data_IF_189688849197
#
_entry.id   IF_189688849197
#
_cell.length_a   1.000
_cell.length_b   1.000
_cell.length_c   1.000
_cell.angle_alpha   90.00
_cell.angle_beta   90.00
_cell.angle_gamma   90.00
#
_symmetry.space_group_name_H-M   'P 1'
#
loop_
_entity.id
_entity.type
_entity.pdbx_description
1 polymer ?
#
# COMPACT_ATOMS: atom_id res chain seq x y z
N UNK A 1 4.75 -45.23 -49.82
CA UNK A 1 3.97 -43.56 -50.03
C UNK A 1 3.87 -43.08 -48.72
N UNK A 2 4.31 -42.30 -48.60
CA UNK A 2 4.52 -41.62 -46.89
C UNK A 2 3.91 -40.14 -47.43
N UNK A 3 2.51 -39.77 -46.86
CA UNK A 3 2.19 -38.47 -46.98
C UNK A 3 2.98 -37.25 -46.40
N UNK A 4 3.64 -36.35 -46.68
CA UNK A 4 4.01 -35.18 -45.76
C UNK A 4 3.08 -34.20 -45.74
N UNK A 5 2.22 -33.96 -44.66
CA UNK A 5 1.23 -33.06 -44.31
C UNK A 5 2.07 -31.78 -43.89
N UNK A 6 2.13 -30.91 -44.79
CA UNK A 6 3.20 -29.42 -44.23
C UNK A 6 1.96 -28.22 -43.68
N UNK A 7 1.03 -28.54 -42.82
CA UNK A 7 0.33 -27.62 -42.23
C UNK A 7 1.20 -27.86 -40.48
N UNK A 8 1.78 -28.01 -39.92
CA UNK A 8 2.12 -27.48 -38.87
C UNK A 8 3.00 -26.75 -38.36
N UNK A 9 3.57 -25.39 -39.27
CA UNK A 9 4.89 -24.91 -39.48
C UNK A 9 4.54 -23.29 -39.35
N UNK A 10 3.22 -22.91 -39.32
CA UNK A 10 2.82 -21.48 -39.93
C UNK A 10 2.51 -20.76 -38.13
N UNK A 11 2.11 -21.71 -37.08
CA UNK A 11 1.71 -20.94 -35.78
C UNK A 11 2.48 -20.62 -34.89
N UNK A 12 4.28 -20.86 -35.05
CA UNK A 12 5.04 -20.47 -34.66
C UNK A 12 5.87 -19.44 -34.21
N UNK A 13 5.63 -18.78 -35.49
CA UNK A 13 6.56 -17.45 -35.76
C UNK A 13 5.84 -16.02 -35.33
N UNK A 14 4.65 -16.39 -34.99
CA UNK A 14 3.74 -15.10 -34.79
C UNK A 14 3.65 -14.50 -33.50
N UNK A 15 4.16 -15.51 -32.65
CA UNK A 15 4.21 -15.32 -31.15
C UNK A 15 5.53 -14.81 -30.34
N UNK A 16 6.14 -14.36 -31.22
CA UNK A 16 7.77 -13.72 -31.28
C UNK A 16 7.96 -12.46 -31.65
N UNK A 17 7.13 -11.45 -32.23
CA UNK A 17 7.24 -10.35 -32.61
C UNK A 17 5.99 -9.33 -32.06
N UNK A 18 4.97 -9.91 -31.12
CA UNK A 18 4.82 -8.90 -29.97
C UNK A 18 5.36 -8.14 -29.36
N UNK A 19 5.93 -6.85 -29.58
CA UNK A 19 6.58 -6.21 -27.86
C UNK A 19 5.38 -5.95 -26.89
N UNK A 20 6.43 -6.88 -25.96
CA UNK A 20 5.68 -6.81 -25.01
C UNK A 20 5.30 -5.43 -24.29
N UNK A 21 3.95 -4.64 -24.84
CA UNK A 21 3.17 -3.85 -24.56
C UNK A 21 3.13 -3.95 -23.29
N UNK A 22 3.81 -3.39 -22.12
CA UNK A 22 3.54 -3.46 -21.07
C UNK A 22 2.73 -3.58 -20.25
N UNK A 23 1.65 -4.15 -20.18
CA UNK A 23 0.22 -4.15 -19.63
C UNK A 23 0.81 -4.04 -18.38
N UNK A 24 0.88 -2.67 -17.80
CA UNK A 24 0.62 -2.11 -16.42
C UNK A 24 0.01 -2.56 -16.12
N UNK A 25 0.31 -3.77 -14.92
CA UNK A 25 -0.48 -4.89 -13.92
C UNK A 25 -0.97 -3.88 -12.93
N UNK A 26 -1.76 -3.24 -12.81
CA UNK A 26 -1.94 -2.65 -11.34
C UNK A 26 -2.81 -3.31 -10.58
N UNK A 27 -1.80 -4.20 -9.86
CA UNK A 27 -2.20 -4.55 -8.15
C UNK A 27 -2.78 -3.51 -7.12
N UNK A 28 -3.21 -3.80 -6.62
CA UNK A 28 -3.45 -3.38 -5.52
C UNK A 28 -3.73 -4.29 -4.00
N UNK A 29 -3.23 -3.68 -3.35
CA UNK A 29 -3.03 -4.44 -1.57
C UNK A 29 -4.39 -3.20 -0.88
N UNK A 30 -5.04 -3.92 -0.19
CA UNK A 30 -5.37 -2.85 1.33
C UNK A 30 -4.47 -3.15 2.21
N UNK A 31 -4.76 -2.16 3.19
CA UNK A 31 -4.24 -2.09 4.28
C UNK A 31 -4.85 -3.34 5.51
N UNK A 32 -3.87 -3.93 5.89
CA UNK A 32 -4.06 -4.74 7.38
C UNK A 32 -5.57 -4.38 8.10
N UNK A 33 -6.31 -4.91 8.19
CA UNK A 33 -7.39 -4.35 9.78
C UNK A 33 -7.72 -5.80 10.51
N UNK A 34 -6.66 -5.20 11.55
CA UNK A 34 -5.97 -6.07 12.88
C UNK A 34 -6.53 -5.48 13.87
N UNK A 35 -6.65 -6.22 14.81
CA UNK A 35 -7.25 -5.80 16.31
C UNK A 35 -6.78 -4.44 16.56
N UNK A 36 -5.77 -4.13 16.22
CA UNK A 36 -5.17 -2.81 16.79
C UNK A 36 -5.87 -1.37 15.78
N UNK A 37 -5.93 -2.05 14.83
CA UNK A 37 -6.88 -1.10 13.88
C UNK A 37 -7.76 -0.56 14.33
N UNK A 38 -8.64 -1.87 14.45
CA UNK A 38 -9.97 -1.60 15.51
C UNK A 38 -10.23 -0.71 16.68
N UNK A 39 -8.95 -1.14 17.74
CA UNK A 39 -9.27 -0.33 18.63
C UNK A 39 -8.78 0.95 19.05
N UNK A 40 -7.39 1.42 18.10
CA UNK A 40 -7.37 2.54 17.87
C UNK A 40 -8.61 3.29 17.19
N UNK A 41 -9.23 2.89 15.73
CA UNK A 41 -10.36 3.50 15.62
C UNK A 41 -11.47 3.82 16.45
N UNK A 42 -11.88 3.22 17.29
CA UNK A 42 -12.89 3.28 18.37
C UNK A 42 -12.32 4.01 19.32
N UNK A 43 -11.25 3.91 19.85
CA UNK A 43 -10.51 5.32 20.74
C UNK A 43 -10.35 6.27 20.12
N UNK A 44 -10.19 6.54 18.66
CA UNK A 44 -10.29 7.94 18.34
C UNK A 44 -11.69 8.76 18.29
N UNK A 45 -12.77 8.04 17.30
CA UNK A 45 -14.10 7.94 17.32
C UNK A 45 -14.45 8.16 18.98
N UNK A 46 -14.37 7.61 19.83
CA UNK A 46 -14.78 7.62 21.55
C UNK A 46 -14.63 9.26 22.04
N UNK A 47 -13.14 9.60 21.87
CA UNK A 47 -12.56 10.77 22.35
C UNK A 47 -13.38 11.85 21.42
N UNK A 48 -14.07 12.38 20.08
CA UNK A 48 -14.54 12.70 19.73
C UNK A 48 -16.05 12.96 20.22
N UNK A 49 -16.52 12.40 21.03
CA UNK A 49 -17.37 12.34 21.82
C UNK A 49 -17.84 12.65 23.27
N UNK A 50 -16.32 12.55 23.27
CA UNK A 50 -16.19 13.33 25.33
C UNK A 50 -17.18 14.78 25.28
N UNK A 51 -17.46 15.87 24.58
CA UNK A 51 -17.90 17.27 24.48
C UNK A 51 -19.11 16.73 25.01
N UNK A 52 -19.77 15.84 24.35
CA UNK A 52 -21.37 15.55 24.42
C UNK A 52 -21.48 13.97 25.10
N UNK A 53 -20.34 13.83 26.06
CA UNK A 53 -20.79 13.17 27.19
C UNK A 53 -20.98 14.17 28.46
N UNK A 54 -19.83 15.15 28.15
CA UNK A 54 -19.84 15.88 29.31
C UNK A 54 -20.80 17.19 29.56
N UNK A 55 -21.38 17.61 28.21
CA UNK A 55 -21.84 18.56 28.27
C UNK A 55 -23.07 17.80 27.19
N UNK A 56 -24.61 16.99 27.00
CA UNK A 56 -25.08 16.43 26.42
C UNK A 56 -26.35 17.83 25.89
N UNK A 57 -25.63 17.94 24.51
CA UNK A 57 -26.21 19.21 23.97
C UNK A 57 -26.62 18.17 22.21
N UNK A 58 -27.24 18.75 21.60
CA UNK A 58 -27.09 18.55 20.32
C UNK A 58 -25.59 19.11 19.60
N UNK A 59 -25.45 20.10 19.89
CA UNK A 59 -23.98 20.80 18.97
C UNK A 59 -23.27 20.04 18.70
N UNK A 60 -22.83 19.62 20.44
CA UNK A 60 -21.01 18.80 20.91
C UNK A 60 -21.84 17.13 19.93
N UNK A 61 -22.77 16.81 20.06
CA UNK A 61 -23.41 15.73 19.30
C UNK A 61 -22.87 15.79 17.90
N UNK A 62 -23.25 17.38 16.73
CA UNK A 62 -22.94 16.98 15.18
C UNK A 62 -21.41 17.41 15.31
N UNK A 63 -20.56 18.01 16.60
CA UNK A 63 -19.23 18.18 16.42
C UNK A 63 -18.40 16.70 16.26
N UNK A 64 -18.88 16.17 17.13
CA UNK A 64 -18.42 14.64 17.35
C UNK A 64 -18.80 13.92 15.92
N UNK A 65 -20.10 13.82 15.63
CA UNK A 65 -20.21 13.06 14.03
C UNK A 65 -19.33 13.71 12.93
N UNK A 66 -19.09 15.28 13.04
CA UNK A 66 -18.16 15.63 11.99
C UNK A 66 -16.96 15.33 12.14
N UNK A 67 -15.95 15.50 13.23
CA UNK A 67 -15.06 14.95 13.69
C UNK A 67 -14.95 13.43 13.22
N UNK A 68 -15.82 12.64 13.68
CA UNK A 68 -15.38 10.98 13.02
C UNK A 68 -15.50 11.39 11.80
N UNK A 69 -16.40 11.31 11.07
CA UNK A 69 -16.34 10.85 9.65
C UNK A 69 -15.24 10.91 9.00
N UNK A 70 -14.27 12.35 8.94
CA UNK A 70 -13.04 12.07 8.16
C UNK A 70 -12.06 10.75 8.76
N UNK A 71 -11.93 10.74 9.93
CA UNK A 71 -11.30 9.49 10.75
C UNK A 71 -11.22 8.46 9.79
N UNK A 72 -12.93 7.98 10.71
CA UNK A 72 -13.52 6.84 9.87
C UNK A 72 -13.21 6.50 7.72
N UNK A 73 -12.95 7.63 7.73
CA UNK A 73 -12.89 7.71 6.36
C UNK A 73 -11.59 7.42 5.68
N UNK A 74 -10.61 8.01 6.45
CA UNK A 74 -9.37 7.72 6.10
C UNK A 74 -8.82 6.39 6.63
N UNK A 75 -9.40 5.51 7.32
CA UNK A 75 -9.24 4.05 7.32
C UNK A 75 -9.49 3.47 6.49
N UNK A 76 -10.69 3.53 5.97
CA UNK A 76 -11.71 2.68 5.11
C UNK A 76 -10.44 3.14 3.47
N UNK A 77 -10.23 4.24 3.23
CA UNK A 77 -9.43 4.30 2.35
C UNK A 77 -7.84 4.16 1.79
N UNK A 78 -7.78 3.78 2.45
CA UNK A 78 -6.07 3.72 2.80
C UNK A 78 -5.06 2.44 1.83
N UNK A 79 -5.15 2.58 0.88
CA UNK A 79 -4.56 1.12 0.04
C UNK A 79 -3.07 1.57 -0.12
N UNK A 80 -2.47 0.70 -0.95
CA UNK A 80 -1.49 0.61 -1.63
C UNK A 80 -1.35 -0.08 -2.99
N UNK A 81 -0.93 0.66 -4.30
CA UNK A 81 -0.78 -0.02 -5.65
C UNK A 81 0.34 0.14 -5.98
N UNK A 82 0.96 -0.98 -6.69
CA UNK A 82 2.12 -1.14 -7.53
C UNK A 82 1.42 -0.79 -8.93
N UNK A 83 1.66 0.38 -9.82
CA UNK A 83 1.51 0.12 -11.32
C UNK A 83 3.15 0.50 -12.32
N UNK A 84 3.49 -0.59 -12.96
CA UNK A 84 4.52 -0.59 -13.47
C UNK A 84 5.62 -0.07 -12.32
N UNK A 85 6.92 0.56 -12.61
CA UNK A 85 7.83 0.85 -12.01
C UNK A 85 7.64 1.59 -10.35
N UNK A 86 6.20 2.45 -10.46
CA UNK A 86 5.65 3.01 -8.89
C UNK A 86 4.95 2.26 -8.04
N UNK A 87 5.17 2.44 -6.84
CA UNK A 87 4.75 2.38 -5.94
C UNK A 87 4.01 3.39 -5.40
N UNK A 88 2.55 3.30 -5.21
CA UNK A 88 1.44 4.17 -5.04
C UNK A 88 0.86 4.37 -3.50
N UNK A 89 0.98 4.74 -2.59
CA UNK A 89 0.54 4.63 -1.33
C UNK A 89 -0.58 5.96 -1.38
N UNK A 90 -1.47 5.48 -1.00
CA UNK A 90 -2.71 6.62 -0.76
C UNK A 90 -3.47 6.10 0.70
N UNK A 91 -3.63 7.31 1.20
CA UNK A 91 -4.15 7.65 2.81
C UNK A 91 -4.95 8.55 2.30
N UNK A 92 -6.70 8.46 2.49
CA UNK A 92 -7.71 9.35 1.79
C UNK A 92 -7.37 9.67 0.96
N UNK A 93 -7.42 11.72 1.15
CA UNK A 93 -7.07 12.50 0.09
C UNK A 93 -5.47 12.55 -0.39
N UNK A 94 -4.57 11.90 0.34
CA UNK A 94 -3.48 12.22 -0.22
C UNK A 94 -3.02 10.93 -0.75
N UNK A 95 -2.47 11.27 -2.01
CA UNK A 95 -1.47 10.18 -2.50
C UNK A 95 -0.11 10.82 -2.65
N UNK A 96 0.93 9.37 -2.17
CA UNK A 96 2.21 9.50 -2.57
C UNK A 96 2.69 8.85 -3.97
N UNK A 97 3.84 8.96 -4.29
CA UNK A 97 3.72 7.72 -6.02
C UNK A 97 5.49 8.43 -5.20
N UNK A 98 5.94 6.74 -5.10
CA UNK A 98 7.35 6.62 -5.02
C UNK A 98 7.79 5.48 -5.92
N UNK A 99 8.60 6.01 -6.85
CA UNK A 99 9.77 5.11 -7.88
C UNK A 99 10.13 3.71 -7.51
N UNK A 100 9.54 2.56 -7.48
CA UNK A 100 10.40 1.39 -7.26
C UNK A 100 11.98 0.78 -7.20
N UNK A 101 12.30 1.64 -8.27
CA UNK A 101 13.60 1.62 -8.36
C UNK A 101 15.14 2.25 -7.61
N UNK A 102 14.60 3.26 -6.93
CA UNK A 102 14.83 4.15 -6.00
C UNK A 102 14.72 3.53 -4.57
N UNK A 103 14.21 2.54 -4.65
CA UNK A 103 13.88 1.61 -2.71
C UNK A 103 15.18 0.71 -2.71
N UNK A 104 15.79 1.49 -1.31
CA UNK A 104 17.16 0.80 -0.98
C UNK A 104 16.84 -0.74 -0.21
N UNK A 105 16.18 -0.35 0.62
CA UNK A 105 15.50 -1.78 1.71
C UNK A 105 14.21 -1.87 2.31
N UNK A 106 13.41 -2.62 2.84
CA UNK A 106 12.82 -3.43 3.31
C UNK A 106 12.79 -3.76 4.71
N UNK A 107 12.39 -3.39 5.53
CA UNK A 107 12.26 -4.14 6.91
C UNK A 107 11.31 -4.40 7.68
N UNK A 108 11.33 -5.02 8.58
CA UNK A 108 10.13 -5.20 9.91
C UNK A 108 9.91 -3.57 10.83
N UNK A 109 9.23 -3.33 11.20
CA UNK A 109 9.05 -2.38 11.88
C UNK A 109 7.75 -2.21 13.05
N UNK A 110 8.08 -1.55 14.38
CA UNK A 110 7.62 -1.69 15.25
C UNK A 110 7.16 0.31 15.40
N UNK A 111 7.63 0.85 14.62
CA UNK A 111 7.36 2.39 14.95
C UNK A 111 6.23 2.67 14.66
N UNK A 112 5.47 3.73 15.27
CA UNK A 112 4.39 4.29 15.77
C UNK A 112 4.31 5.57 14.96
N UNK A 113 5.51 5.89 15.13
CA UNK A 113 5.89 7.62 13.89
C UNK A 113 5.90 7.82 12.86
N UNK A 114 5.24 6.97 12.06
CA UNK A 114 5.26 6.98 10.40
C UNK A 114 3.98 6.34 10.31
N UNK A 115 3.23 7.25 9.31
CA UNK A 115 2.20 7.15 8.94
C UNK A 115 2.48 7.10 7.45
N UNK A 116 1.55 6.22 6.53
CA UNK A 116 0.38 5.83 6.88
C UNK A 116 -0.10 4.12 7.12
N UNK A 117 0.47 4.01 8.21
CA UNK A 117 0.37 2.70 8.47
C UNK A 117 -1.02 2.08 9.41
N UNK A 118 -2.18 2.01 9.49
CA UNK A 118 -3.08 1.64 10.28
C UNK A 118 -2.86 0.62 10.90
N UNK A 119 -2.11 -0.59 10.36
CA UNK A 119 -2.17 -1.59 11.68
C UNK A 119 -0.57 -1.68 12.30
N UNK A 120 -0.51 -1.91 13.65
CA UNK A 120 1.07 -2.18 14.30
C UNK A 120 1.14 -3.18 14.35
N UNK A 121 0.82 -4.38 13.44
CA UNK A 121 1.57 -5.68 14.52
C UNK A 121 2.04 -5.93 12.88
N UNK A 122 1.64 -5.93 11.68
CA UNK A 122 2.29 -6.12 10.30
C UNK A 122 2.70 -4.91 9.30
N UNK A 123 3.80 -4.06 9.91
CA UNK A 123 4.75 -2.64 9.60
C UNK A 123 5.54 -3.45 9.14
N UNK A 124 5.69 -2.96 7.65
CA UNK A 124 7.34 -2.40 6.90
C UNK A 124 7.60 -1.47 6.61
N UNK A 125 9.02 -1.11 7.07
CA UNK A 125 9.66 -0.04 6.71
C UNK A 125 10.51 0.37 5.79
N UNK A 126 9.99 1.42 4.45
CA UNK A 126 10.48 1.27 2.99
C UNK A 126 11.44 2.33 3.07
N UNK A 127 12.71 2.21 3.19
CA UNK A 127 13.71 3.05 3.02
C UNK A 127 14.36 3.42 1.14
N UNK A 128 14.72 4.77 1.35
CA UNK A 128 14.88 4.93 0.04
C UNK A 128 16.33 5.58 -0.49
N UNK A 129 16.96 5.07 -1.29
CA UNK A 129 18.45 5.40 -1.26
C UNK A 129 18.54 7.09 -1.67
N UNK A 130 17.64 8.11 -2.26
CA UNK A 130 17.34 9.23 -2.25
C UNK A 130 16.21 9.50 -1.68
N UNK A 131 16.58 10.44 0.13
CA UNK A 131 15.89 10.88 0.77
C UNK A 131 14.94 12.28 0.20
N UNK A 132 15.21 12.64 -1.04
CA UNK A 132 14.66 13.50 -2.18
C UNK A 132 12.88 13.16 -1.88
N UNK A 133 12.90 11.72 -2.18
CA UNK A 133 11.56 10.64 -2.62
C UNK A 133 10.55 10.92 -1.90
N UNK A 134 11.22 11.31 -0.43
CA UNK A 134 10.37 10.78 0.73
C UNK A 134 9.48 12.35 1.07
N UNK A 135 10.29 13.07 -0.01
CA UNK A 135 10.21 14.51 1.41
C UNK A 135 10.44 14.65 2.80
N UNK A 136 10.78 13.52 3.46
CA UNK A 136 10.30 13.33 5.00
C UNK A 136 11.88 12.73 5.49
N UNK A 137 12.56 12.96 6.96
CA UNK A 137 13.47 11.97 7.05
C UNK A 137 13.29 10.77 7.87
N UNK A 138 11.87 10.26 7.70
CA UNK A 138 11.45 9.27 8.03
C UNK A 138 11.11 8.17 7.29
N UNK A 139 11.61 7.13 7.59
CA UNK A 139 10.92 5.65 6.66
C UNK A 139 9.38 5.67 5.77
N UNK A 140 9.14 5.11 5.12
CA UNK A 140 7.54 4.99 4.28
C UNK A 140 7.44 3.45 5.41
N UNK A 141 6.21 3.97 6.08
CA UNK A 141 5.93 2.75 6.50
C UNK A 141 4.59 2.77 6.18
N UNK A 142 4.14 1.07 5.83
CA UNK A 142 2.92 0.79 5.11
C UNK A 142 2.72 -0.75 6.23
N UNK A 143 1.20 -1.23 5.97
CA UNK A 143 1.18 -2.23 6.50
C UNK A 143 -0.04 -3.59 5.02
N UNK A 144 0.75 -3.60 4.01
CA UNK A 144 0.04 -4.39 3.25
C UNK A 144 -0.73 -5.92 3.91
N UNK A 145 -1.87 -6.67 3.37
CA UNK A 145 -2.96 -7.33 3.85
C UNK A 145 -1.33 -8.73 3.17
N UNK A 146 -1.14 -8.64 2.50
CA UNK A 146 -0.21 -9.80 1.84
C UNK A 146 0.92 -9.46 1.69
N UNK A 147 1.56 -9.31 2.95
CA UNK A 147 2.95 -9.06 2.94
C UNK A 147 4.57 -9.36 1.82
N UNK A 148 3.80 -10.53 2.37
CA UNK A 148 5.04 -11.45 1.21
C UNK A 148 5.21 -11.50 -0.40
N UNK A 149 3.72 -11.39 -0.41
CA UNK A 149 3.27 -11.04 -2.12
C UNK A 149 3.40 -9.56 -2.51
N UNK A 150 3.69 -8.89 -1.91
CA UNK A 150 3.84 -7.06 -1.70
C UNK A 150 5.14 -7.07 -2.13
N UNK A 151 6.01 -8.21 -0.68
CA UNK A 151 7.27 -8.06 -1.13
C UNK A 151 8.45 -8.59 -2.02
N UNK A 152 7.66 -9.84 -2.54
CA UNK A 152 7.79 -10.38 -4.03
C UNK A 152 7.43 -9.49 -5.10
N UNK A 153 6.60 -9.18 -4.97
CA UNK A 153 6.24 -7.95 -6.49
C UNK A 153 7.29 -6.93 -6.41
N UNK A 154 7.80 -6.33 -5.35
CA UNK A 154 8.65 -4.88 -5.18
C UNK A 154 9.61 -5.77 -5.63
N UNK A 155 10.31 -6.92 -5.19
CA UNK A 155 11.60 -7.83 -5.62
C UNK A 155 11.62 -7.94 -6.95
N UNK A 156 10.49 -8.70 -7.92
CA UNK A 156 10.69 -8.63 -9.36
C UNK A 156 10.87 -7.87 -9.64
N UNK A 157 10.09 -6.62 -9.41
CA UNK A 157 10.56 -4.98 -10.39
C UNK A 157 12.20 -4.53 -9.95
N UNK A 158 12.38 -4.79 -8.39
CA UNK A 158 13.74 -3.91 -8.25
C UNK A 158 14.65 -5.30 -7.60
N UNK A 159 15.51 -6.22 -8.20
CA UNK A 159 16.20 -7.15 -7.29
C UNK A 159 16.88 -6.53 -6.64
N UNK A 160 17.30 -5.45 -6.00
CA UNK A 160 18.57 -4.77 -5.93
C UNK A 160 17.80 -4.34 -4.27
N UNK A 161 16.64 -5.01 -4.00
CA UNK A 161 15.96 -4.09 -2.45
C UNK A 161 16.48 -5.00 -1.58
N UNK A 162 17.44 -4.65 -0.82
CA UNK A 162 17.59 -4.80 0.50
C UNK A 162 17.02 -5.84 1.38
N UNK A 163 16.70 -7.01 1.57
CA UNK A 163 15.13 -7.89 2.37
C UNK A 163 16.29 -7.59 4.10
N UNK A 164 15.42 -7.21 4.83
CA UNK A 164 16.30 -7.18 6.29
C UNK A 164 15.28 -7.50 7.33
N UNK A 165 15.69 -9.19 7.65
CA UNK A 165 14.98 -9.41 8.88
C UNK A 165 13.43 -9.62 8.78
N UNK A 166 12.81 -10.32 7.92
CA UNK A 166 11.52 -10.19 7.91
C UNK A 166 11.16 -11.84 8.40
#
# INVERSE_FOLDING_TARGET
MISHNPEHTICEVRDCLLPAASMSTITTFRSVWDWSTYTILALSVAICFIPAIIEPDIISVIIGVALSLPIIFTFITTYYQIKGDTLIVRCALISGKYPISKIASIAPTSSILSAPAPSMTQRIAITFTDRKVLKSAMPLVISPTDRQDFINMLTSINPNIEIKNL
#
